data_IF_295152099466
#
_entry.id   IF_295152099466
#
_cell.length_a   1.000
_cell.length_b   1.000
_cell.length_c   1.000
_cell.angle_alpha   90.00
_cell.angle_beta   90.00
_cell.angle_gamma   90.00
#
_symmetry.space_group_name_H-M   'P 1'
#
loop_
_entity.id
_entity.type
_entity.pdbx_description
1 polymer ?
#
# COMPACT_ATOMS: atom_id res chain seq x y z
N UNK A 1 14.86 -24.78 10.44
CA UNK A 1 15.86 -24.19 10.18
C UNK A 1 15.73 -22.74 11.02
N UNK A 2 16.77 -22.18 11.54
CA UNK A 2 17.35 -21.41 12.30
C UNK A 2 16.91 -20.31 11.34
N UNK A 3 15.77 -19.55 11.93
CA UNK A 3 15.50 -17.73 11.46
C UNK A 3 16.35 -17.14 11.72
N UNK A 4 17.69 -16.53 10.52
CA UNK A 4 18.27 -15.27 10.44
C UNK A 4 17.62 -14.25 10.41
N UNK A 5 17.09 -13.29 11.60
CA UNK A 5 16.32 -11.86 11.41
C UNK A 5 17.29 -11.06 11.29
N UNK A 6 17.35 -10.62 10.17
CA UNK A 6 17.84 -9.39 9.36
C UNK A 6 16.83 -8.07 9.38
N UNK A 7 17.26 -6.88 9.64
CA UNK A 7 16.36 -6.18 9.43
C UNK A 7 15.69 -6.11 8.88
N UNK A 8 14.11 -5.18 8.37
CA UNK A 8 13.12 -5.26 7.34
C UNK A 8 13.81 -4.77 6.57
N UNK A 9 13.75 -4.98 5.23
CA UNK A 9 14.23 -4.67 4.36
C UNK A 9 13.41 -3.24 3.27
N UNK A 10 13.61 -2.06 3.85
CA UNK A 10 13.11 -0.51 3.42
C UNK A 10 13.61 -0.16 2.28
N UNK A 11 12.90 -0.28 1.09
CA UNK A 11 13.18 0.52 0.39
C UNK A 11 12.62 1.77 0.05
N UNK A 12 13.42 2.55 -0.10
CA UNK A 12 12.85 4.53 -0.40
C UNK A 12 12.41 4.75 -1.93
N UNK A 13 11.53 5.71 -2.67
CA UNK A 13 11.52 5.46 -3.78
C UNK A 13 11.25 7.23 -3.71
N UNK A 14 11.24 8.13 -4.68
CA UNK A 14 10.92 9.05 -5.27
C UNK A 14 9.86 9.05 -6.32
N UNK A 15 8.59 10.63 -6.25
CA UNK A 15 7.81 10.59 -6.95
C UNK A 15 8.01 11.26 -7.98
N UNK A 16 8.87 11.17 -9.23
CA UNK A 16 9.42 11.74 -10.03
C UNK A 16 8.33 11.89 -10.96
N UNK A 17 7.38 11.77 -11.12
CA UNK A 17 5.77 11.79 -11.86
C UNK A 17 5.27 12.81 -11.19
N UNK A 18 4.80 12.54 -9.82
CA UNK A 18 4.23 13.62 -9.13
C UNK A 18 4.86 14.94 -9.33
N UNK A 19 6.59 15.03 -8.51
CA UNK A 19 7.71 16.21 -8.56
C UNK A 19 7.44 16.63 -10.56
N UNK A 20 7.38 16.52 -10.72
CA UNK A 20 7.13 16.59 -12.39
C UNK A 20 6.10 17.64 -12.62
N UNK A 21 5.10 16.86 -11.90
CA UNK A 21 3.26 17.50 -12.68
C UNK A 21 2.73 18.45 -11.62
N UNK A 22 2.88 18.60 -10.40
CA UNK A 22 3.10 19.69 -9.71
C UNK A 22 4.19 20.42 -9.22
N UNK A 23 5.04 20.40 -9.53
CA UNK A 23 6.16 20.89 -9.14
C UNK A 23 6.83 20.62 -7.30
N UNK A 24 7.87 20.40 -6.78
CA UNK A 24 8.54 20.37 -5.82
C UNK A 24 9.06 21.75 -5.17
N UNK A 25 8.50 22.54 -4.31
CA UNK A 25 9.58 23.06 -3.34
C UNK A 25 10.76 22.38 -2.62
N UNK A 26 11.67 22.46 -3.18
CA UNK A 26 12.73 21.72 -1.96
C UNK A 26 13.19 20.29 -2.55
N UNK A 27 13.20 19.23 -1.32
CA UNK A 27 13.59 18.13 -1.17
C UNK A 27 12.72 17.06 -2.13
N UNK A 28 12.83 16.07 -3.13
CA UNK A 28 12.10 15.34 -4.04
C UNK A 28 11.57 14.74 -3.03
N UNK A 29 9.83 14.83 -3.51
CA UNK A 29 8.93 13.66 -2.63
C UNK A 29 9.23 12.28 -2.58
N UNK A 30 9.32 11.34 -1.39
CA UNK A 30 9.83 10.52 -1.02
C UNK A 30 8.36 9.58 -0.62
N UNK A 31 8.53 8.18 -0.78
CA UNK A 31 8.01 7.51 -0.26
C UNK A 31 8.69 5.90 0.28
N UNK A 32 8.59 5.61 1.35
CA UNK A 32 9.35 4.24 2.16
C UNK A 32 8.43 3.03 2.46
N UNK A 33 9.07 2.04 1.70
CA UNK A 33 7.85 0.82 1.38
C UNK A 33 8.70 0.43 2.74
N UNK A 34 8.33 -0.97 3.53
CA UNK A 34 9.09 -2.16 3.90
C UNK A 34 8.00 -3.09 3.18
N UNK A 35 9.33 -4.41 3.17
CA UNK A 35 8.99 -5.54 2.26
C UNK A 35 7.30 -6.13 3.26
N UNK A 36 6.41 -6.32 2.55
CA UNK A 36 5.54 -7.34 3.06
C UNK A 36 5.84 -8.81 3.45
N UNK A 37 5.32 -8.88 5.03
CA UNK A 37 5.45 -10.43 5.13
C UNK A 37 4.68 -11.25 4.90
N UNK A 38 5.01 -12.51 5.21
CA UNK A 38 4.11 -13.54 5.10
C UNK A 38 2.40 -13.53 5.52
N UNK A 39 2.35 -12.82 5.94
CA UNK A 39 0.74 -12.73 7.04
C UNK A 39 0.12 -11.59 5.93
N UNK A 40 0.82 -10.18 5.55
CA UNK A 40 0.36 -9.47 4.55
C UNK A 40 -0.02 -10.01 3.37
N UNK A 41 0.81 -10.89 2.87
CA UNK A 41 0.59 -12.06 1.78
C UNK A 41 -0.74 -11.97 1.92
N UNK A 42 -0.87 -13.24 2.85
CA UNK A 42 -1.91 -13.80 3.13
C UNK A 42 -3.02 -13.33 3.37
N UNK A 43 -3.17 -11.97 3.75
CA UNK A 43 -4.08 -11.15 3.94
C UNK A 43 -4.86 -10.68 2.42
N UNK A 44 -3.90 -10.15 1.78
CA UNK A 44 -3.63 -9.55 0.17
C UNK A 44 -4.90 -10.58 -0.68
N UNK A 45 -4.16 -12.13 -0.50
CA UNK A 45 -4.79 -13.22 -1.13
C UNK A 45 -6.23 -13.59 -0.87
N UNK A 46 -6.37 -13.30 0.76
CA UNK A 46 -7.63 -13.92 1.21
C UNK A 46 -8.78 -12.00 0.39
N UNK A 47 -8.13 -11.24 0.89
CA UNK A 47 -8.79 -10.32 0.23
C UNK A 47 -9.43 -10.22 -1.51
N UNK A 48 -7.69 -10.55 -2.06
CA UNK A 48 -8.20 -11.12 -3.64
C UNK A 48 -9.17 -12.12 -3.75
N UNK A 49 -8.87 -13.17 -3.03
CA UNK A 49 -10.13 -14.30 -3.36
C UNK A 49 -11.29 -13.74 -2.94
N UNK A 50 -11.56 -13.08 -1.63
CA UNK A 50 -13.40 -12.49 -1.53
C UNK A 50 -13.43 -11.76 -2.79
N UNK A 51 -13.48 -11.08 -3.67
CA UNK A 51 -13.75 -10.93 -5.23
C UNK A 51 -14.29 -11.73 -6.04
N UNK A 52 -14.11 -13.11 -5.92
CA UNK A 52 -13.63 -14.21 -6.82
C UNK A 52 -15.42 -14.79 -6.65
N UNK A 53 -15.94 -15.40 -5.65
CA UNK A 53 -17.51 -15.61 -6.09
C UNK A 53 -18.25 -16.11 -4.85
N UNK A 54 -19.46 -15.85 -4.42
CA UNK A 54 -20.74 -16.57 -3.51
C UNK A 54 -21.46 -16.96 -5.27
N UNK A 55 -21.38 -18.32 -5.37
CA UNK A 55 -22.59 -18.45 -6.07
C UNK A 55 -23.88 -19.40 -4.86
N UNK A 56 -24.56 -18.82 -5.38
CA UNK A 56 -26.02 -18.66 -4.22
C UNK A 56 -26.53 -19.54 -5.69
N UNK A 57 -26.86 -21.19 -5.01
CA UNK A 57 -27.96 -21.78 -5.94
C UNK A 57 -29.17 -21.99 -4.59
N UNK A 58 -30.17 -21.32 -5.03
CA UNK A 58 -31.25 -20.89 -4.20
C UNK A 58 -32.18 -20.94 -5.47
N UNK A 59 -33.18 -22.62 -4.92
CA UNK A 59 -34.53 -23.21 -6.30
C UNK A 59 -34.87 -22.29 -7.11
N UNK A 60 -34.35 -22.37 -8.83
CA UNK A 60 -34.68 -22.48 -9.41
C UNK A 60 -34.01 -20.74 -10.45
N UNK A 61 -33.42 -20.01 -9.86
CA UNK A 61 -32.90 -18.94 -10.29
C UNK A 61 -31.03 -18.58 -10.44
N UNK A 62 -30.87 -18.97 -11.50
CA UNK A 62 -29.25 -18.88 -11.73
C UNK A 62 -28.98 -17.51 -12.21
N UNK A 63 -28.89 -16.55 -10.50
CA UNK A 63 -28.54 -15.56 -10.69
C UNK A 63 -27.22 -15.30 -10.10
N UNK A 64 -26.51 -15.06 -10.90
CA UNK A 64 -25.12 -14.69 -10.05
C UNK A 64 -25.10 -13.34 -9.93
N UNK A 65 -24.73 -13.22 -8.58
CA UNK A 65 -24.64 -12.03 -7.69
C UNK A 65 -23.84 -12.02 -7.53
N UNK A 66 -22.70 -10.71 -7.94
CA UNK A 66 -21.64 -10.35 -7.44
C UNK A 66 -21.49 -9.28 -6.91
N UNK A 67 -21.46 -9.93 -5.21
CA UNK A 67 -21.07 -9.18 -4.25
C UNK A 67 -19.29 -8.81 -3.74
N UNK A 68 -19.52 -7.79 -5.02
CA UNK A 68 -17.92 -7.13 -4.56
C UNK A 68 -17.95 -6.10 -3.08
N UNK A 69 -17.49 -6.48 -2.05
CA UNK A 69 -17.60 -6.11 -1.05
C UNK A 69 -16.30 -4.68 -1.16
N UNK A 70 -15.33 -5.05 -1.55
CA UNK A 70 -13.84 -3.89 -1.69
C UNK A 70 -13.31 -3.45 -3.23
N UNK A 71 -13.63 -2.32 -3.09
CA UNK A 71 -13.14 -1.76 -4.92
C UNK A 71 -11.99 -2.04 -5.28
N UNK A 72 -11.31 -1.69 -6.09
CA UNK A 72 -9.71 -2.40 -6.69
C UNK A 72 -9.02 -1.06 -5.77
N UNK A 73 -9.50 0.00 -5.96
CA UNK A 73 -8.71 1.16 -5.29
C UNK A 73 -8.40 0.86 -3.51
N UNK A 74 -9.60 0.22 -3.00
CA UNK A 74 -9.49 0.21 -1.68
C UNK A 74 -8.57 -1.01 -1.46
N UNK A 75 -8.31 -1.86 -2.24
CA UNK A 75 -7.34 -2.83 -1.80
C UNK A 75 -6.37 -2.01 -1.86
N UNK A 76 -6.09 -1.40 -2.84
CA UNK A 76 -4.67 -0.55 -3.00
C UNK A 76 -4.00 -0.47 -2.54
N UNK A 77 -5.21 0.29 -1.52
CA UNK A 77 -5.06 1.81 -0.48
C UNK A 77 -4.53 1.11 0.79
N UNK A 78 -4.82 -0.29 1.28
CA UNK A 78 -5.07 -1.36 2.19
C UNK A 78 -3.58 -1.93 2.18
N UNK A 79 -2.91 -2.09 0.63
CA UNK A 79 -2.05 -2.73 0.91
C UNK A 79 -0.58 -1.75 0.65
N UNK A 80 -1.01 -0.60 0.80
CA UNK A 80 -0.28 0.94 1.11
C UNK A 80 -0.39 0.80 2.41
N UNK A 81 -1.28 1.44 3.22
CA UNK A 81 -1.66 0.99 4.21
C UNK A 81 -0.78 0.22 5.12
N UNK A 82 -0.69 -1.17 4.65
CA UNK A 82 0.44 -2.50 5.36
C UNK A 82 1.32 -2.06 5.13
N UNK A 83 2.23 -1.42 3.90
CA UNK A 83 3.30 -1.34 3.68
C UNK A 83 3.88 -0.36 3.75
N UNK A 84 3.44 1.11 3.93
CA UNK A 84 4.28 2.08 3.94
C UNK A 84 4.55 2.37 5.55
N UNK A 85 5.97 2.80 5.36
CA UNK A 85 6.78 2.57 6.68
C UNK A 85 7.49 4.35 6.47
N UNK A 86 7.38 5.14 5.47
CA UNK A 86 7.55 6.82 5.99
C UNK A 86 6.98 7.44 4.09
N UNK A 87 6.98 8.76 4.77
CA UNK A 87 6.81 9.63 3.64
C UNK A 87 6.85 10.97 3.84
N UNK A 88 7.09 12.28 3.20
CA UNK A 88 6.84 13.60 3.28
C UNK A 88 6.03 14.52 2.33
N UNK A 89 5.02 13.79 2.26
CA UNK A 89 3.47 14.13 1.85
C UNK A 89 2.80 15.04 2.98
N UNK A 90 2.79 16.50 2.18
CA UNK A 90 2.42 17.61 3.40
C UNK A 90 0.96 18.08 2.77
N UNK A 91 0.31 18.04 3.18
CA UNK A 91 -1.28 18.99 2.97
C UNK A 91 -1.38 20.49 2.44
N UNK A 92 -2.30 20.75 1.99
CA UNK A 92 -2.45 22.45 1.47
C UNK A 92 -2.65 23.15 2.77
N UNK A 93 -1.88 22.73 4.24
CA UNK A 93 -2.21 23.42 5.13
C UNK A 93 -0.51 23.22 5.37
N UNK A 94 0.75 22.98 4.90
CA UNK A 94 1.75 22.15 5.36
C UNK A 94 1.86 21.49 6.68
N UNK A 95 0.75 20.61 7.16
CA UNK A 95 1.00 19.68 7.70
C UNK A 95 1.19 18.16 7.16
N UNK A 96 2.14 17.22 7.56
CA UNK A 96 2.40 16.03 7.10
C UNK A 96 1.03 15.15 6.85
N UNK A 97 0.50 14.25 6.06
CA UNK A 97 -0.51 13.58 5.70
C UNK A 97 -0.42 12.73 6.59
N UNK A 98 0.66 11.55 6.57
CA UNK A 98 1.05 10.05 7.23
C UNK A 98 1.78 10.70 8.47
N UNK A 99 1.01 9.96 9.37
CA UNK A 99 1.98 10.03 10.99
C UNK A 99 2.55 8.88 10.96
N UNK A 100 3.68 8.76 11.55
CA UNK A 100 4.73 7.58 11.50
C UNK A 100 5.27 7.50 13.12
N UNK A 101 5.46 6.55 13.45
CA UNK A 101 6.45 6.46 14.92
C UNK A 101 7.38 5.69 14.72
N UNK A 102 8.56 5.59 15.55
CA UNK A 102 9.68 4.59 15.92
C UNK A 102 9.78 3.77 16.38
N UNK A 103 9.39 2.53 16.08
CA UNK A 103 9.42 1.23 17.11
C UNK A 103 10.93 1.03 17.65
N UNK A 104 10.10 0.36 19.02
CA UNK A 104 11.61 -0.09 19.43
C UNK A 104 13.06 -0.55 19.34
N UNK A 105 12.56 -1.43 17.82
CA UNK A 105 13.16 -2.28 17.10
C UNK A 105 14.24 -0.99 15.84
N UNK A 106 14.10 0.15 15.84
CA UNK A 106 14.66 1.40 14.84
C UNK A 106 13.90 1.50 13.97
N UNK A 107 12.53 0.58 13.53
CA UNK A 107 11.74 0.67 12.10
C UNK A 107 10.48 1.49 12.54
N UNK A 108 10.48 2.66 11.50
CA UNK A 108 9.57 3.39 11.11
C UNK A 108 8.17 2.87 10.67
N UNK A 109 7.05 2.95 11.53
CA UNK A 109 6.23 1.95 11.22
C UNK A 109 4.77 3.45 11.13
N UNK A 110 3.59 3.28 10.40
CA UNK A 110 2.76 4.41 10.03
C UNK A 110 1.58 4.58 11.59
N UNK A 111 1.56 5.64 12.39
CA UNK A 111 0.78 5.56 13.21
C UNK A 111 -0.40 6.61 13.66
N UNK A 112 -0.78 5.60 12.53
CA UNK A 112 -2.71 6.05 12.20
C UNK A 112 -3.40 4.59 12.20
N UNK A 113 -4.62 4.52 12.58
CA UNK A 113 -5.41 3.27 12.49
C UNK A 113 -6.00 3.64 11.01
N UNK A 114 -6.97 2.14 10.63
CA UNK A 114 -7.06 2.41 9.03
C UNK A 114 -7.69 3.27 8.65
N UNK A 115 -8.93 3.43 9.65
CA UNK A 115 -9.85 4.57 8.92
C UNK A 115 -9.31 5.75 8.90
N UNK A 116 -8.36 6.61 10.16
CA UNK A 116 -7.97 7.77 9.69
C UNK A 116 -6.74 7.34 8.26
N UNK A 117 -6.14 6.69 8.06
CA UNK A 117 -5.31 6.22 7.05
C UNK A 117 -6.38 6.43 5.69
N UNK A 118 -7.33 5.66 5.73
CA UNK A 118 -8.37 5.54 4.63
C UNK A 118 -8.78 7.17 3.93
N UNK A 119 -9.36 8.24 5.41
CA UNK A 119 -9.60 9.59 5.04
C UNK A 119 -8.38 10.32 4.71
N UNK A 120 -7.45 10.28 4.96
CA UNK A 120 -5.80 10.66 4.82
C UNK A 120 -5.81 10.41 3.26
N UNK A 121 -5.80 9.21 2.90
CA UNK A 121 -5.71 8.85 1.38
C UNK A 121 -6.27 9.45 0.49
N UNK A 122 -7.99 9.31 1.08
CA UNK A 122 -8.56 9.85 0.07
C UNK A 122 -9.20 11.95 0.07
N UNK A 123 -8.28 11.99 0.64
CA UNK A 123 -7.60 13.78 0.01
C UNK A 123 -6.83 14.02 -1.16
N UNK A 124 -5.76 13.08 -1.22
CA UNK A 124 -4.90 13.12 -2.08
C UNK A 124 -5.37 13.16 -3.48
N UNK A 125 -4.68 13.42 -4.70
CA UNK A 125 -4.76 13.55 -5.95
C UNK A 125 -4.54 12.06 -6.48
N UNK A 126 -5.24 11.82 -7.06
CA UNK A 126 -5.36 9.89 -7.55
C UNK A 126 -4.02 9.99 -9.03
N UNK A 127 -3.38 11.29 -8.98
CA UNK A 127 -2.61 10.84 -9.69
C UNK A 127 -1.18 10.42 -8.93
N UNK A 128 -1.14 11.16 -7.85
CA UNK A 128 0.09 11.12 -6.48
C UNK A 128 -0.41 9.49 -6.19
N UNK A 129 -1.80 9.19 -5.49
CA UNK A 129 -1.86 7.99 -5.22
C UNK A 129 -1.48 6.48 -6.01
N UNK A 130 -2.38 7.18 -7.69
CA UNK A 130 -1.44 6.06 -8.32
C UNK A 130 -0.26 5.59 -8.39
N UNK A 131 0.97 6.81 -8.35
CA UNK A 131 2.64 6.29 -8.61
C UNK A 131 2.40 5.92 -7.27
N UNK A 132 2.38 6.59 -5.93
CA UNK A 132 2.37 5.69 -4.52
C UNK A 132 2.11 3.70 -4.77
N UNK A 133 1.31 3.74 -5.49
CA UNK A 133 0.59 2.65 -5.91
C UNK A 133 1.66 1.66 -6.79
N UNK A 134 2.33 2.46 -7.77
CA UNK A 134 3.09 2.09 -8.64
C UNK A 134 4.26 1.44 -7.84
N UNK A 135 4.92 2.36 -6.98
CA UNK A 135 5.83 2.21 -6.14
C UNK A 135 6.60 0.88 -4.80
N UNK A 136 5.02 1.25 -4.42
CA UNK A 136 4.16 0.06 -3.27
C UNK A 136 4.10 -1.30 -3.85
N UNK A 137 3.80 -1.12 -5.15
CA UNK A 137 4.06 -2.68 -5.80
C UNK A 137 5.66 -2.72 -6.06
N UNK A 138 6.25 -2.10 -6.91
CA UNK A 138 7.85 -2.25 -6.84
C UNK A 138 8.13 -2.69 -5.66
N UNK A 139 7.85 -2.33 -4.44
CA UNK A 139 8.38 -2.68 -3.41
C UNK A 139 8.40 -3.87 -3.33
N UNK A 140 7.08 -4.82 -3.31
CA UNK A 140 6.37 -5.66 -3.09
C UNK A 140 6.80 -6.50 -4.41
N UNK A 141 7.35 -5.98 -5.43
CA UNK A 141 7.19 -7.00 -6.74
C UNK A 141 8.30 -7.72 -6.60
N UNK A 142 8.14 -9.19 -5.93
CA UNK A 142 8.30 -10.24 -6.34
C UNK A 142 9.36 -10.52 -7.02
N UNK A 143 10.35 -11.49 -6.63
CA UNK A 143 11.78 -11.93 -6.96
C UNK A 143 11.62 -12.52 -8.67
N UNK A 144 11.45 -11.48 -9.35
CA UNK A 144 11.48 -11.65 -10.91
C UNK A 144 12.85 -11.31 -11.31
N UNK A 145 13.99 -10.35 -10.64
CA UNK A 145 14.99 -9.96 -10.57
C UNK A 145 16.09 -11.16 -10.55
N UNK A 146 15.22 -12.22 -10.02
CA UNK A 146 16.15 -13.45 -10.06
C UNK A 146 16.07 -14.49 -11.04
N UNK A 147 15.30 -14.10 -11.86
CA UNK A 147 15.59 -15.42 -12.93
C UNK A 147 16.49 -15.01 -14.46
N UNK A 148 17.87 -14.40 -14.02
CA UNK A 148 18.60 -14.77 -14.67
C UNK A 148 19.55 -16.11 -14.13
N UNK A 149 19.46 -16.95 -14.74
CA UNK A 149 20.16 -17.61 -15.22
C UNK A 149 19.63 -19.13 -15.61
#
# INVERSE_FOLDING_TARGET
MPVKLIAPITSRFNLDKTDKFFGCEGEPTFVEFRQARQREYQLRDQLMSAITREIKSTDGDDSIVLKQDWSMEQLYAKEVYLTLSGCNLINSAEDPIFKFKRTENGSTMLDMSESEFMTAWGTIDTFITAEIIDKCHEANLWSNKGKKD
#
